data_IF_745696949846
#
_entry.id   IF_745696949846
#
_cell.length_a   1.000
_cell.length_b   1.000
_cell.length_c   1.000
_cell.angle_alpha   90.00
_cell.angle_beta   90.00
_cell.angle_gamma   90.00
#
_symmetry.space_group_name_H-M   'P 1'
#
loop_
_entity.id
_entity.type
_entity.pdbx_description
1 polymer ?
#
# COMPACT_ATOMS: atom_id res chain seq x y z
N UNK A 1 36.70 -10.70 -59.46
CA UNK A 1 37.95 -10.72 -58.48
C UNK A 1 37.81 -10.31 -57.19
N UNK A 2 37.55 -11.52 -56.66
CA UNK A 2 38.25 -12.10 -55.94
C UNK A 2 38.80 -11.55 -54.78
N UNK A 3 38.45 -12.11 -53.45
CA UNK A 3 39.02 -12.53 -52.22
C UNK A 3 38.27 -12.56 -51.00
N UNK A 4 37.91 -12.76 -50.70
CA UNK A 4 37.33 -14.29 -49.82
C UNK A 4 38.77 -14.70 -48.32
N UNK A 5 38.08 -14.59 -47.44
CA UNK A 5 39.12 -14.62 -45.99
C UNK A 5 37.93 -14.97 -45.30
N UNK A 6 37.95 -16.26 -44.70
CA UNK A 6 37.28 -16.99 -43.61
C UNK A 6 38.22 -16.58 -42.61
N UNK A 7 37.52 -16.54 -41.35
CA UNK A 7 38.25 -16.75 -39.95
C UNK A 7 38.16 -18.18 -39.14
N UNK A 8 39.32 -18.57 -38.79
CA UNK A 8 39.43 -19.65 -37.81
C UNK A 8 38.60 -20.37 -36.96
N UNK A 9 37.50 -21.13 -36.66
CA UNK A 9 37.45 -22.05 -35.73
C UNK A 9 38.42 -22.44 -34.56
N UNK A 10 37.86 -22.44 -33.51
CA UNK A 10 38.89 -22.98 -32.53
C UNK A 10 37.92 -23.02 -31.18
N UNK A 11 36.86 -23.68 -31.11
CA UNK A 11 36.05 -24.09 -29.46
C UNK A 11 37.64 -25.72 -29.25
N UNK A 12 37.63 -25.94 -27.62
CA UNK A 12 36.87 -26.58 -26.76
C UNK A 12 36.54 -26.07 -25.51
N UNK A 13 35.59 -26.96 -25.42
CA UNK A 13 34.90 -27.72 -24.57
C UNK A 13 35.40 -27.72 -23.06
N UNK A 14 35.00 -27.53 -21.71
CA UNK A 14 35.74 -27.79 -20.97
C UNK A 14 34.68 -27.19 -19.19
N UNK A 15 33.68 -27.54 -18.94
CA UNK A 15 33.44 -27.21 -17.91
C UNK A 15 33.99 -28.17 -17.07
N UNK A 16 34.70 -28.18 -15.48
CA UNK A 16 34.03 -28.49 -14.44
C UNK A 16 33.93 -28.32 -13.37
N UNK A 17 33.33 -28.00 -12.37
CA UNK A 17 33.60 -28.01 -11.04
C UNK A 17 34.10 -26.78 -10.28
N UNK A 18 32.93 -26.53 -8.81
CA UNK A 18 34.08 -26.07 -7.90
C UNK A 18 34.85 -26.50 -7.18
N UNK A 19 35.79 -25.16 -6.61
CA UNK A 19 36.89 -25.29 -5.78
C UNK A 19 36.74 -24.19 -4.96
N UNK A 20 36.32 -24.43 -4.17
CA UNK A 20 36.49 -22.99 -2.60
C UNK A 20 38.26 -23.28 -2.40
N UNK A 21 38.75 -22.55 -3.35
CA UNK A 21 40.57 -22.46 -3.11
C UNK A 21 41.01 -20.42 -3.93
N UNK A 22 40.14 -19.93 -3.55
CA UNK A 22 40.45 -18.47 -3.84
C UNK A 22 40.83 -18.01 -2.71
N UNK A 23 41.49 -18.47 -1.44
CA UNK A 23 41.72 -18.22 -0.35
C UNK A 23 43.40 -19.16 -0.11
N UNK A 24 44.16 -19.40 -0.69
CA UNK A 24 45.22 -19.63 -0.30
C UNK A 24 46.37 -18.14 0.42
N UNK A 25 46.59 -18.07 1.68
CA UNK A 25 47.23 -17.36 2.13
C UNK A 25 48.65 -17.66 1.60
N UNK A 26 48.97 -16.61 0.95
CA UNK A 26 50.64 -16.79 0.65
C UNK A 26 51.42 -16.71 2.53
N UNK A 27 51.91 -17.72 2.79
CA UNK A 27 52.80 -18.23 3.62
C UNK A 27 54.23 -17.59 2.70
N UNK A 28 54.79 -16.60 3.61
CA UNK A 28 55.60 -15.89 3.54
C UNK A 28 56.99 -17.15 4.20
N UNK A 29 57.40 -18.26 3.58
CA UNK A 29 58.38 -19.03 4.36
C UNK A 29 59.84 -18.11 4.39
N UNK A 30 60.61 -18.47 5.86
CA UNK A 30 62.10 -17.78 5.59
C UNK A 30 63.07 -18.02 4.46
N UNK A 31 62.73 -18.63 3.63
CA UNK A 31 63.77 -18.88 2.43
C UNK A 31 63.15 -17.44 1.12
N UNK A 32 61.64 -17.05 1.39
CA UNK A 32 61.63 -15.72 0.58
C UNK A 32 62.02 -14.51 1.39
N UNK A 33 61.94 -14.32 2.90
CA UNK A 33 62.46 -13.44 3.93
C UNK A 33 64.07 -13.51 3.52
N UNK A 34 64.78 -14.38 3.29
CA UNK A 34 66.36 -15.08 3.16
C UNK A 34 66.77 -14.05 1.60
N UNK A 35 65.89 -13.99 0.43
CA UNK A 35 66.14 -14.28 -0.79
C UNK A 35 65.77 -12.70 -0.86
N UNK A 36 65.04 -11.64 -0.29
CA UNK A 36 64.61 -10.29 -0.47
C UNK A 36 65.94 -9.57 0.87
N UNK A 37 66.48 -9.28 -0.17
CA UNK A 37 67.82 -8.21 0.61
C UNK A 37 67.33 -6.28 0.73
N UNK A 38 66.18 -6.83 1.53
CA UNK A 38 65.88 -5.73 2.42
C UNK A 38 66.88 -5.15 3.45
N UNK A 39 67.60 -3.86 2.97
CA UNK A 39 68.34 -3.19 3.80
C UNK A 39 68.03 -2.03 3.97
N UNK A 40 67.52 -2.16 5.75
CA UNK A 40 66.40 -0.97 6.26
C UNK A 40 67.91 0.31 6.63
N UNK A 41 67.88 1.40 5.85
CA UNK A 41 68.77 2.06 5.78
C UNK A 41 67.63 3.10 7.44
N UNK A 42 68.51 3.33 8.60
CA UNK A 42 67.82 3.86 9.85
C UNK A 42 67.22 5.31 8.71
N UNK A 43 66.36 6.55 9.23
CA UNK A 43 66.37 7.71 8.88
C UNK A 43 67.53 8.43 8.98
N UNK A 44 68.31 8.49 9.98
CA UNK A 44 69.33 9.24 10.07
C UNK A 44 70.53 8.88 8.76
N UNK A 45 70.88 7.37 8.65
CA UNK A 45 71.48 7.22 7.82
C UNK A 45 71.10 7.69 6.42
N UNK A 46 69.83 8.07 5.69
CA UNK A 46 69.41 8.49 4.75
C UNK A 46 69.43 9.62 4.76
N UNK A 47 69.53 10.22 5.55
CA UNK A 47 70.30 11.98 5.53
C UNK A 47 72.16 12.30 5.68
N UNK A 48 72.41 11.41 6.01
CA UNK A 48 74.09 11.44 6.28
C UNK A 48 74.76 10.98 4.87
N UNK A 49 74.72 10.36 3.86
CA UNK A 49 75.31 9.82 2.81
C UNK A 49 74.78 9.59 1.42
N UNK A 50 74.77 10.79 0.75
CA UNK A 50 75.29 11.34 -0.63
C UNK A 50 74.52 12.81 -1.43
N UNK A 51 75.43 13.51 -0.96
CA UNK A 51 75.35 15.00 -1.82
C UNK A 51 75.60 14.24 -3.29
N UNK A 52 74.59 14.02 -4.00
CA UNK A 52 74.80 13.25 -5.04
C UNK A 52 74.40 14.88 -5.91
N UNK A 53 75.52 15.51 -6.84
CA UNK A 53 75.51 17.08 -7.18
C UNK A 53 74.09 17.17 -8.47
N UNK A 54 73.15 16.25 -8.65
CA UNK A 54 72.48 16.23 -9.72
C UNK A 54 71.15 16.89 -8.94
N UNK A 55 71.30 17.04 -7.91
CA UNK A 55 69.86 17.83 -7.29
C UNK A 55 70.12 19.31 -7.06
N UNK A 56 69.84 20.13 -8.33
CA UNK A 56 69.91 21.55 -7.86
C UNK A 56 68.66 22.07 -6.87
N UNK A 57 68.44 22.60 -5.98
CA UNK A 57 67.12 22.81 -5.52
C UNK A 57 66.65 24.31 -5.63
N UNK A 58 65.66 23.66 -6.52
CA UNK A 58 64.66 24.52 -7.54
C UNK A 58 64.32 25.76 -6.52
N UNK A 59 64.94 26.65 -6.00
CA UNK A 59 64.04 27.78 -5.27
C UNK A 59 62.64 27.61 -6.23
N UNK A 60 61.49 27.91 -5.13
CA UNK A 60 60.41 28.13 -5.93
C UNK A 60 60.80 30.11 -5.87
N UNK A 61 60.31 30.14 -7.31
CA UNK A 61 60.07 31.55 -7.50
C UNK A 61 58.65 32.44 -6.74
N UNK A 62 58.87 32.56 -5.51
CA UNK A 62 57.88 33.22 -4.69
C UNK A 62 57.53 34.50 -5.36
N UNK A 63 56.84 34.93 -6.21
CA UNK A 63 56.95 35.93 -7.24
C UNK A 63 55.73 36.33 -8.49
N UNK A 64 55.30 35.30 -8.91
CA UNK A 64 54.59 35.41 -9.50
C UNK A 64 52.85 34.94 -9.26
N UNK A 65 52.92 33.91 -8.18
CA UNK A 65 51.65 33.44 -7.94
C UNK A 65 50.69 34.01 -6.57
N UNK A 66 51.29 35.03 -5.73
CA UNK A 66 50.92 35.78 -4.74
C UNK A 66 49.63 36.20 -5.01
N UNK A 67 49.09 36.58 -6.33
CA UNK A 67 47.95 37.54 -6.83
C UNK A 67 46.75 36.35 -7.16
N UNK A 68 47.27 35.25 -7.62
CA UNK A 68 46.35 34.10 -8.37
C UNK A 68 45.90 33.57 -6.35
N UNK A 69 46.69 33.31 -5.80
CA UNK A 69 46.34 32.51 -4.21
C UNK A 69 45.58 33.53 -3.43
N UNK A 70 45.97 34.49 -3.93
CA UNK A 70 45.37 35.50 -3.10
C UNK A 70 43.97 36.15 -3.79
N UNK A 71 43.57 35.61 -4.59
CA UNK A 71 42.46 35.64 -5.57
C UNK A 71 41.32 34.33 -5.68
N UNK A 72 42.03 33.57 -5.31
CA UNK A 72 41.95 32.03 -5.14
C UNK A 72 41.20 32.09 -3.92
N UNK A 73 41.68 32.33 -2.39
CA UNK A 73 41.60 32.27 -0.87
C UNK A 73 40.32 33.16 -1.19
N UNK A 74 40.13 34.50 -1.86
CA UNK A 74 38.92 35.56 -1.59
C UNK A 74 38.02 34.71 -2.43
N UNK A 75 37.78 33.98 -3.57
CA UNK A 75 36.89 33.26 -4.29
C UNK A 75 36.24 32.24 -3.50
N UNK A 76 37.17 31.52 -2.90
CA UNK A 76 36.45 30.44 -1.55
C UNK A 76 36.41 31.29 -0.32
N UNK A 77 36.92 32.03 0.61
CA UNK A 77 35.97 32.94 1.34
C UNK A 77 34.51 33.57 0.84
N UNK A 78 34.50 34.13 -0.65
CA UNK A 78 32.77 34.50 -0.89
C UNK A 78 31.97 33.69 -1.41
N UNK A 79 32.64 32.45 -2.11
CA UNK A 79 31.73 30.92 -1.63
C UNK A 79 31.39 30.76 -0.28
N UNK A 80 31.87 30.30 0.54
CA UNK A 80 31.48 30.27 2.00
C UNK A 80 30.70 30.98 2.47
N UNK A 81 30.71 32.35 2.22
CA UNK A 81 30.17 33.60 2.69
C UNK A 81 28.66 33.37 2.15
N UNK A 82 28.45 33.56 1.10
CA UNK A 82 27.35 33.31 0.08
C UNK A 82 26.68 31.64 0.65
N UNK A 83 27.34 30.63 0.66
CA UNK A 83 26.57 29.59 1.20
C UNK A 83 26.19 29.30 2.68
N UNK A 84 26.97 30.43 3.79
CA UNK A 84 26.45 30.62 4.84
C UNK A 84 25.32 32.14 4.64
N UNK A 85 25.61 32.93 4.24
CA UNK A 85 24.72 33.79 4.16
C UNK A 85 23.32 32.88 3.32
N UNK A 86 23.19 32.44 2.67
CA UNK A 86 22.27 32.00 1.83
C UNK A 86 21.58 30.54 2.98
N UNK A 87 22.10 29.99 4.29
CA UNK A 87 21.85 28.84 4.30
C UNK A 87 21.41 29.58 5.76
N UNK A 88 21.56 31.19 6.40
CA UNK A 88 20.87 31.62 7.11
C UNK A 88 19.73 32.80 7.02
N UNK A 89 19.51 33.71 5.99
CA UNK A 89 18.91 33.68 4.99
C UNK A 89 17.89 32.99 4.76
N UNK A 90 18.34 31.82 4.00
CA UNK A 90 16.64 31.19 3.71
C UNK A 90 17.02 29.47 4.51
N UNK A 91 17.18 29.94 5.82
CA UNK A 91 17.01 28.80 6.67
C UNK A 91 15.94 27.57 5.88
N UNK A 92 16.03 26.17 5.68
CA UNK A 92 15.45 25.60 5.06
C UNK A 92 13.66 25.23 5.56
N UNK A 93 13.09 26.52 5.42
CA UNK A 93 11.55 25.96 6.20
C UNK A 93 11.78 24.59 5.67
N UNK A 94 11.30 23.85 7.00
CA UNK A 94 10.91 22.73 7.26
C UNK A 94 9.50 23.20 6.56
N UNK A 95 9.31 21.96 5.31
CA UNK A 95 7.47 22.64 5.01
C UNK A 95 6.92 22.15 7.08
N UNK A 96 5.95 23.08 6.87
CA UNK A 96 5.32 22.98 7.94
C UNK A 96 4.45 21.86 7.43
N UNK A 97 4.98 20.78 8.68
CA UNK A 97 3.89 19.65 8.69
C UNK A 97 2.78 19.26 8.06
N UNK A 98 2.47 19.21 7.23
CA UNK A 98 0.93 19.22 6.29
C UNK A 98 0.56 18.48 8.09
N UNK A 99 -0.74 19.31 8.19
CA UNK A 99 -1.46 18.44 9.07
C UNK A 99 -2.36 17.65 8.57
N UNK A 100 -1.56 16.33 8.89
CA UNK A 100 -2.08 15.16 8.44
C UNK A 100 -4.03 15.17 8.87
N UNK A 101 -4.81 14.89 8.27
CA UNK A 101 -6.28 15.09 8.55
C UNK A 101 -6.44 13.48 9.41
N UNK A 102 -7.41 13.03 10.28
CA UNK A 102 -7.86 12.21 10.72
C UNK A 102 -9.52 12.13 10.35
N UNK A 103 -9.42 10.62 9.92
CA UNK A 103 -10.17 9.68 9.04
C UNK A 103 -11.82 10.07 9.82
N UNK A 104 -12.16 10.45 8.90
CA UNK A 104 -13.76 10.14 9.49
C UNK A 104 -14.35 9.39 8.68
N UNK A 105 -15.09 8.58 9.34
CA UNK A 105 -16.55 7.34 9.04
C UNK A 105 -17.35 7.39 9.02
N UNK A 106 -18.19 6.82 8.67
CA UNK A 106 -19.65 6.31 8.66
C UNK A 106 -19.93 4.70 8.04
N UNK A 107 -20.47 4.23 9.05
CA UNK A 107 -20.70 2.24 8.13
C UNK A 107 -22.04 2.77 8.32
N UNK A 108 -22.93 2.49 7.23
CA UNK A 108 -24.55 2.45 7.40
C UNK A 108 -25.21 0.84 6.97
N UNK A 109 -25.57 0.39 8.38
CA UNK A 109 -26.07 -0.43 8.00
C UNK A 109 -27.00 -1.16 7.33
N UNK A 110 -27.50 -2.04 5.93
CA UNK A 110 -29.06 -2.08 5.71
C UNK A 110 -29.50 -3.47 5.63
N UNK A 111 -30.40 -3.12 6.20
CA UNK A 111 -31.79 -4.23 6.35
C UNK A 111 -32.17 -5.27 5.38
N UNK A 112 -32.38 -6.40 5.65
CA UNK A 112 -33.13 -6.95 4.31
C UNK A 112 -34.54 -6.82 4.15
N UNK A 113 -34.95 -6.92 2.99
CA UNK A 113 -36.78 -6.03 3.00
C UNK A 113 -37.19 -7.91 3.97
N UNK A 114 -36.59 -9.22 3.90
CA UNK A 114 -37.04 -10.27 4.74
C UNK A 114 -36.23 -11.00 4.76
N UNK A 115 -36.11 -12.76 4.72
CA UNK A 115 -35.07 -13.50 4.80
C UNK A 115 -34.23 -13.72 4.10
N UNK A 116 -32.78 -13.58 3.89
CA UNK A 116 -31.56 -13.50 3.23
C UNK A 116 -31.76 -15.10 2.65
N UNK A 117 -31.56 -14.67 1.48
CA UNK A 117 -31.59 -16.14 0.47
C UNK A 117 -30.03 -16.64 0.42
N UNK A 118 -30.05 -18.05 0.55
CA UNK A 118 -29.28 -19.28 0.60
C UNK A 118 -29.34 -19.79 -0.58
N UNK A 119 -27.74 -19.91 -1.23
CA UNK A 119 -27.64 -21.00 -2.44
C UNK A 119 -26.10 -21.28 -2.24
N UNK A 120 -25.78 -22.49 -3.33
CA UNK A 120 -24.61 -22.10 -3.70
C UNK A 120 -23.69 -20.69 -4.12
N UNK A 121 -22.42 -20.13 -3.71
CA UNK A 121 -21.74 -19.15 -4.61
C UNK A 121 -21.86 -18.68 -5.61
N UNK A 122 -21.90 -19.56 -6.73
CA UNK A 122 -21.93 -19.83 -8.09
C UNK A 122 -23.76 -18.99 -8.81
N UNK A 123 -24.62 -19.80 -7.88
CA UNK A 123 -26.04 -19.22 -7.95
C UNK A 123 -26.24 -18.12 -7.74
N UNK A 124 -25.72 -17.55 -6.28
CA UNK A 124 -26.08 -16.70 -6.09
C UNK A 124 -25.48 -15.55 -7.07
N UNK A 125 -24.40 -15.89 -7.00
CA UNK A 125 -23.82 -14.19 -8.36
C UNK A 125 -24.16 -14.28 -9.25
N UNK A 126 -24.33 -15.24 -9.72
CA UNK A 126 -25.04 -15.38 -11.20
C UNK A 126 -26.74 -14.59 -11.43
N UNK A 127 -27.42 -14.89 -9.86
CA UNK A 127 -28.60 -14.63 -10.22
C UNK A 127 -28.95 -12.97 -9.30
N UNK A 128 -27.70 -12.17 -9.56
CA UNK A 128 -27.68 -10.96 -8.63
C UNK A 128 -27.04 -10.20 -9.52
N UNK A 129 -27.15 -8.80 -9.22
CA UNK A 129 -26.08 -7.13 -9.89
C UNK A 129 -25.18 -7.64 -9.83
N UNK A 130 -24.56 -8.38 -9.03
CA UNK A 130 -22.46 -8.77 -9.40
C UNK A 130 -22.28 -10.01 -10.32
N UNK A 131 -23.26 -10.20 -10.70
CA UNK A 131 -23.10 -11.16 -12.32
C UNK A 131 -21.83 -10.88 -12.98
N UNK A 132 -22.18 -9.69 -13.63
CA UNK A 132 -20.98 -9.28 -14.56
C UNK A 132 -19.65 -8.42 -13.70
N UNK A 133 -19.73 -8.31 -12.66
CA UNK A 133 -18.40 -8.14 -11.88
C UNK A 133 -16.97 -8.42 -12.18
N UNK A 134 -16.30 -8.37 -12.15
CA UNK A 134 -14.98 -8.65 -11.88
C UNK A 134 -14.50 -9.17 -10.90
N UNK A 135 -13.58 -10.30 -10.85
CA UNK A 135 -12.72 -10.49 -9.55
C UNK A 135 -11.86 -9.73 -9.05
N UNK A 136 -11.96 -9.81 -7.90
CA UNK A 136 -10.71 -9.50 -7.22
C UNK A 136 -9.95 -8.53 -7.30
N UNK A 137 -9.05 -7.95 -8.03
CA UNK A 137 -8.07 -7.05 -8.07
C UNK A 137 -8.08 -6.56 -9.14
N UNK A 138 -8.84 -7.12 -10.28
CA UNK A 138 -8.91 -6.82 -11.46
C UNK A 138 -10.49 -6.19 -11.88
N UNK A 139 -10.82 -5.98 -10.66
CA UNK A 139 -12.10 -4.88 -10.83
C UNK A 139 -11.90 -3.78 -10.38
N UNK A 140 -10.84 -3.18 -9.95
CA UNK A 140 -10.37 -2.29 -9.44
C UNK A 140 -9.71 -1.49 -10.44
N UNK A 141 -10.37 -0.92 -11.62
CA UNK A 141 -9.29 -0.32 -12.81
C UNK A 141 -9.30 1.09 -12.66
N UNK A 142 -8.01 1.30 -13.19
CA UNK A 142 -7.46 2.76 -13.57
C UNK A 142 -7.87 3.16 -14.64
N UNK A 143 -8.66 4.78 -13.83
CA UNK A 143 -9.00 5.47 -15.57
C UNK A 143 -7.70 5.78 -16.32
N UNK A 144 -8.21 6.45 -17.33
CA UNK A 144 -7.25 6.92 -18.09
C UNK A 144 -6.81 8.85 -17.65
N UNK A 145 -5.49 8.84 -17.42
CA UNK A 145 -4.70 10.10 -16.92
C UNK A 145 -4.11 11.21 -17.76
N UNK A 146 -4.37 12.19 -17.45
CA UNK A 146 -4.01 13.37 -18.16
C UNK A 146 -3.17 14.27 -17.12
N UNK A 147 -2.29 14.42 -17.37
CA UNK A 147 -1.91 15.65 -16.43
C UNK A 147 -2.39 16.72 -16.09
N UNK A 148 -2.49 17.29 -14.79
CA UNK A 148 -2.69 18.35 -14.15
C UNK A 148 -1.75 19.47 -14.24
N UNK A 149 -2.11 20.69 -13.48
CA UNK A 149 -1.15 22.31 -13.75
C UNK A 149 0.20 21.94 -12.97
N UNK A 150 0.16 20.75 -11.77
CA UNK A 150 1.26 20.46 -11.17
C UNK A 150 1.70 19.14 -10.91
N UNK A 151 1.11 18.45 -11.18
CA UNK A 151 1.28 16.87 -11.38
C UNK A 151 1.35 16.24 -12.53
N UNK A 152 2.64 15.31 -13.05
CA UNK A 152 2.28 14.77 -14.05
C UNK A 152 1.87 13.44 -14.19
N UNK A 153 1.66 12.65 -15.25
CA UNK A 153 0.79 11.86 -15.41
C UNK A 153 1.37 10.53 -14.36
N UNK A 154 2.53 10.27 -14.82
CA UNK A 154 3.36 9.65 -13.44
C UNK A 154 2.84 9.63 -12.48
N UNK A 155 2.86 10.76 -11.94
CA UNK A 155 2.31 10.87 -10.16
C UNK A 155 1.50 10.75 -10.25
N UNK A 156 0.13 11.44 -10.88
CA UNK A 156 -1.57 10.71 -10.85
C UNK A 156 -1.32 9.24 -10.81
N UNK A 157 -1.01 8.69 -12.07
CA UNK A 157 -0.63 7.21 -12.00
C UNK A 157 -0.51 6.43 -10.66
N UNK A 158 0.57 6.85 -10.42
CA UNK A 158 1.16 6.47 -8.92
C UNK A 158 -0.19 6.93 -7.48
N UNK A 159 -0.89 7.25 -7.94
CA UNK A 159 -1.54 8.00 -6.47
C UNK A 159 -2.94 6.88 -7.14
N UNK A 160 -3.56 7.01 -8.33
CA UNK A 160 -4.36 6.15 -8.18
C UNK A 160 -3.93 4.40 -7.96
N UNK A 161 -2.36 4.10 -8.77
CA UNK A 161 -1.94 2.68 -8.10
C UNK A 161 -1.93 2.49 -6.61
N UNK A 162 -1.07 3.70 -5.50
CA UNK A 162 -1.29 3.36 -4.14
C UNK A 162 -3.23 3.72 -3.98
N UNK A 163 -3.81 3.94 -4.42
CA UNK A 163 -5.58 3.84 -3.74
C UNK A 163 -5.70 2.28 -4.19
N UNK A 164 -5.16 1.78 -5.62
CA UNK A 164 -5.84 0.50 -5.57
C UNK A 164 -5.14 -0.19 -4.64
N UNK A 165 -3.81 -0.17 -4.49
CA UNK A 165 -3.45 -1.44 -3.45
C UNK A 165 -4.22 -1.33 -2.25
N UNK A 166 -4.55 0.16 -1.83
CA UNK A 166 -5.30 0.32 -0.19
C UNK A 166 -6.32 -0.61 -0.50
N UNK A 167 -7.61 -0.29 -1.66
CA UNK A 167 -8.73 -0.94 -2.01
C UNK A 167 -8.74 -2.55 -1.73
N UNK A 168 -7.43 -3.08 -2.28
CA UNK A 168 -7.31 -4.42 -2.72
C UNK A 168 -7.03 -4.93 -1.18
N UNK A 169 -6.16 -4.28 -0.28
CA UNK A 169 -5.77 -4.97 1.04
C UNK A 169 -6.68 -4.75 1.84
N UNK A 170 -7.48 -3.42 1.76
CA UNK A 170 -8.60 -3.30 2.82
C UNK A 170 -9.85 -3.44 2.72
N UNK A 171 -10.12 -4.51 1.81
CA UNK A 171 -11.83 -4.79 1.15
C UNK A 171 -11.64 -6.11 0.03
N UNK A 172 -10.07 -6.45 -0.55
CA UNK A 172 -10.43 -7.76 -0.99
C UNK A 172 -9.52 -9.15 -0.39
N UNK A 173 -8.54 -8.80 0.27
CA UNK A 173 -7.74 -9.61 1.34
C UNK A 173 -8.14 -10.46 2.18
N UNK A 174 -8.34 -11.91 1.61
CA UNK A 174 -8.59 -12.45 2.62
C UNK A 174 -8.11 -12.73 4.27
N UNK A 175 -6.98 -12.17 4.35
CA UNK A 175 -6.48 -12.46 5.29
C UNK A 175 -6.97 -11.13 6.24
N UNK A 176 -7.68 -9.72 5.81
CA UNK A 176 -7.40 -8.69 6.55
C UNK A 176 -9.42 -9.16 6.87
N UNK A 177 -10.01 -9.60 5.39
CA UNK A 177 -11.39 -10.23 5.49
C UNK A 177 -11.83 -11.05 7.11
N UNK A 178 -11.10 -11.64 7.21
CA UNK A 178 -11.05 -12.78 8.08
C UNK A 178 -10.25 -12.52 9.28
N UNK A 179 -10.41 -11.49 9.72
CA UNK A 179 -9.42 -10.86 10.80
C UNK A 179 -8.03 -11.44 10.95
N UNK A 180 -7.49 -11.90 10.00
CA UNK A 180 -6.08 -11.86 10.29
C UNK A 180 -5.07 -10.55 10.24
N UNK A 181 -3.94 -10.72 9.72
CA UNK A 181 -3.09 -9.30 9.79
C UNK A 181 -3.63 -8.33 8.54
N UNK A 182 -3.41 -6.86 9.79
CA UNK A 182 -4.00 -5.84 9.17
C UNK A 182 -2.84 -5.05 8.26
N UNK A 183 -1.78 -5.40 8.99
CA UNK A 183 -0.27 -5.04 8.32
C UNK A 183 0.23 -4.11 7.17
N UNK A 184 -0.63 -5.04 6.09
CA UNK A 184 -0.66 -4.84 4.50
C UNK A 184 -1.42 -3.40 4.78
N UNK A 185 -2.29 -3.19 4.95
CA UNK A 185 -2.73 -1.79 5.09
C UNK A 185 -2.48 -0.44 5.76
N UNK A 186 -2.21 -1.08 7.15
CA UNK A 186 -1.54 -0.36 7.71
C UNK A 186 0.36 0.68 7.31
N UNK A 187 0.78 -0.25 6.34
CA UNK A 187 1.98 0.46 5.49
C UNK A 187 1.77 1.21 4.69
N UNK A 188 0.19 1.18 3.67
CA UNK A 188 -0.16 2.06 3.01
C UNK A 188 -0.64 3.47 3.57
N UNK A 189 -0.75 3.21 4.82
CA UNK A 189 -0.97 5.01 5.44
C UNK A 189 0.20 5.65 5.88
N UNK A 190 -0.64 6.99 5.57
CA UNK A 190 0.13 8.47 6.32
C UNK A 190 0.45 7.93 7.63
N UNK A 191 2.02 8.76 8.34
CA UNK A 191 2.66 8.15 9.14
C UNK A 191 1.76 8.93 10.65
N UNK A 192 1.34 10.00 9.95
CA UNK A 192 0.22 10.61 11.07
C UNK A 192 -1.11 9.91 11.34
N UNK A 193 -1.52 9.18 10.51
CA UNK A 193 -2.71 8.38 10.79
C UNK A 193 -2.70 7.23 11.31
N UNK A 194 -1.28 6.52 11.52
CA UNK A 194 -0.84 5.10 12.43
C UNK A 194 -1.77 5.23 13.66
N UNK A 195 -1.57 6.38 14.97
CA UNK A 195 -2.05 6.10 16.08
C UNK A 195 -3.38 5.91 15.94
N UNK A 196 -4.54 6.61 15.10
CA UNK A 196 -5.69 6.61 15.07
C UNK A 196 -6.11 5.02 14.53
N UNK A 197 -5.53 4.61 13.48
CA UNK A 197 -5.36 3.37 13.22
C UNK A 197 -5.85 1.98 13.44
N UNK A 198 -3.94 2.14 14.78
CA UNK A 198 -4.00 1.37 16.00
C UNK A 198 -5.28 1.55 16.92
N UNK A 199 -5.86 2.82 17.31
CA UNK A 199 -6.73 2.63 18.52
C UNK A 199 -8.01 2.27 17.73
N UNK A 200 -8.17 2.51 16.60
CA UNK A 200 -9.61 1.82 15.56
C UNK A 200 -9.30 0.70 15.89
N UNK A 201 -8.48 -0.23 15.74
CA UNK A 201 -8.74 -1.51 15.78
C UNK A 201 -8.29 -2.71 16.96
N UNK A 202 -7.48 -1.46 17.89
CA UNK A 202 -7.35 -1.84 19.07
C UNK A 202 -8.55 -1.69 20.44
N UNK A 203 -9.38 -0.56 19.90
CA UNK A 203 -10.38 -0.12 20.66
C UNK A 203 -11.64 0.69 20.13
N UNK A 204 -12.37 -0.38 19.11
CA UNK A 204 -13.33 0.61 17.89
C UNK A 204 -14.47 1.02 18.52
N UNK A 205 -15.07 2.40 18.34
CA UNK A 205 -15.95 2.89 19.14
C UNK A 205 -16.48 3.37 17.53
N UNK A 206 -18.03 3.69 17.87
CA UNK A 206 -19.33 4.47 16.74
C UNK A 206 -18.63 5.63 17.05
N UNK A 207 -18.09 6.88 17.00
CA UNK A 207 -17.60 8.15 17.29
C UNK A 207 -17.53 8.86 16.06
N UNK A 208 -17.68 8.46 14.64
CA UNK A 208 -16.95 8.56 13.41
C UNK A 208 -15.55 8.67 13.26
N UNK A 209 -14.63 8.34 14.28
CA UNK A 209 -13.12 8.61 13.89
C UNK A 209 -13.12 7.23 14.05
N UNK A 210 -13.21 6.31 15.07
CA UNK A 210 -12.51 5.25 15.52
C UNK A 210 -13.31 4.01 15.07
N UNK A 211 -13.71 3.81 14.01
CA UNK A 211 -14.43 2.86 13.72
C UNK A 211 -13.67 1.94 13.03
N UNK A 212 -13.24 0.74 12.90
CA UNK A 212 -11.94 -0.32 12.20
C UNK A 212 -12.74 -0.73 11.28
N UNK A 213 -14.06 -0.52 11.19
CA UNK A 213 -14.69 -0.63 9.71
C UNK A 213 -14.49 0.58 8.79
N UNK A 214 -14.22 1.80 9.31
CA UNK A 214 -13.79 3.23 8.51
C UNK A 214 -12.73 2.17 7.71
N UNK A 215 -11.81 1.74 8.17
CA UNK A 215 -10.45 1.78 7.45
C UNK A 215 -10.59 0.58 6.51
N UNK A 216 -11.23 -0.56 6.82
CA UNK A 216 -11.29 -1.88 5.97
C UNK A 216 -11.99 -2.84 6.14
N UNK A 217 -12.52 -3.38 5.23
CA UNK A 217 -13.59 -4.63 5.20
C UNK A 217 -13.28 -6.15 6.19
N UNK A 218 -13.68 -6.38 7.43
CA UNK A 218 -13.96 -7.58 8.50
C UNK A 218 -14.82 -7.74 8.78
N UNK A 219 -14.67 -9.57 8.65
CA UNK A 219 -15.82 -10.11 9.44
C UNK A 219 -15.46 -10.98 10.70
N UNK A 220 -16.65 -10.89 11.53
CA UNK A 220 -16.31 -11.86 12.80
C UNK A 220 -15.71 -13.00 12.74
N UNK A 221 -14.46 -13.66 12.51
CA UNK A 221 -14.72 -14.77 12.20
C UNK A 221 -15.01 -15.87 13.33
N UNK A 222 -15.07 -15.79 13.83
CA UNK A 222 -16.50 -17.11 14.94
C UNK A 222 -17.23 -17.48 14.37
N UNK A 223 -17.81 -15.98 13.67
CA UNK A 223 -19.45 -16.10 13.05
C UNK A 223 -19.38 -16.16 12.36
N UNK A 224 -19.19 -15.91 10.97
CA UNK A 224 -18.88 -15.92 9.71
C UNK A 224 -17.25 -16.00 8.69
N UNK A 225 -17.70 -16.70 8.02
CA UNK A 225 -16.34 -17.20 7.19
C UNK A 225 -16.85 -16.82 5.37
N UNK A 226 -15.95 -16.97 4.65
CA UNK A 226 -15.84 -17.04 3.18
C UNK A 226 -16.22 -18.41 2.50
N UNK A 227 -17.28 -17.84 2.01
CA UNK A 227 -18.12 -19.39 0.86
C UNK A 227 -17.49 -19.63 0.42
N UNK A 228 -16.98 -18.35 -0.47
CA UNK A 228 -15.92 -18.43 -1.83
C UNK A 228 -14.64 -16.87 -1.43
N UNK A 229 -13.51 -17.35 -2.21
CA UNK A 229 -12.47 -16.27 -1.83
C UNK A 229 -11.86 -15.15 -3.02
N UNK A 230 -13.45 -15.50 -3.99
CA UNK A 230 -13.36 -14.64 -5.54
C UNK A 230 -14.36 -13.34 -4.96
N UNK A 231 -13.80 -12.33 -4.36
CA UNK A 231 -14.65 -11.26 -4.46
C UNK A 231 -15.33 -10.65 -5.56
N UNK A 232 -16.26 -10.17 -5.33
CA UNK A 232 -17.32 -9.35 -7.03
C UNK A 232 -16.76 -8.19 -6.57
N UNK A 233 -16.50 -7.49 -7.46
CA UNK A 233 -15.41 -5.85 -8.03
C UNK A 233 -16.22 -4.83 -8.87
N UNK A 234 -16.86 -3.78 -8.60
CA UNK A 234 -17.20 -3.12 -9.95
C UNK A 234 -17.00 -1.51 -8.73
N UNK A 235 -16.48 -0.49 -9.59
CA UNK A 235 -16.50 0.56 -8.99
C UNK A 235 -15.76 1.62 -9.99
N UNK A 236 -15.23 2.68 -9.28
CA UNK A 236 -14.82 3.72 -10.12
C UNK A 236 -13.35 4.90 -9.48
N UNK A 237 -12.13 4.63 -10.27
CA UNK A 237 -11.49 5.77 -9.12
C UNK A 237 -11.44 7.24 -9.83
N UNK A 238 -11.31 7.90 -9.04
CA UNK A 238 -10.94 9.45 -9.84
C UNK A 238 -10.11 10.14 -9.54
N UNK A 239 -9.03 10.68 -9.65
CA UNK A 239 -7.96 11.68 -9.17
C UNK A 239 -8.05 13.09 -9.42
N UNK A 240 -8.01 14.10 -9.13
CA UNK A 240 -8.28 15.58 -8.96
C UNK A 240 -7.09 16.63 -8.11
N UNK A 241 -6.81 17.38 -8.54
CA UNK A 241 -5.50 17.84 -7.94
C UNK A 241 -6.20 19.02 -7.21
N UNK A 242 -5.40 19.01 -5.72
CA UNK A 242 -6.07 19.76 -4.62
C UNK A 242 -5.08 21.23 -4.13
N UNK A 243 -4.53 21.39 -4.86
CA UNK A 243 -3.34 22.56 -4.83
C UNK A 243 -2.38 21.79 -5.47
N UNK A 244 -1.31 22.76 -5.18
CA UNK A 244 -0.36 22.55 -6.18
C UNK A 244 0.85 21.27 -5.47
N UNK A 245 0.43 21.16 -4.38
CA UNK A 245 1.37 19.75 -3.79
C UNK A 245 0.65 18.69 -3.15
N UNK A 246 -0.69 18.60 -3.39
CA UNK A 246 -1.77 17.09 -3.26
C UNK A 246 -2.32 16.91 -4.23
N UNK A 247 -3.01 15.77 -4.25
CA UNK A 247 -3.55 15.10 -5.54
C UNK A 247 -4.77 14.23 -4.10
N UNK A 248 -6.12 14.99 -4.47
CA UNK A 248 -6.99 13.78 -4.50
C UNK A 248 -7.96 12.67 -4.99
N UNK A 249 -7.69 11.65 -4.58
CA UNK A 249 -8.16 10.61 -5.11
C UNK A 249 -9.72 10.05 -4.25
N UNK A 250 -10.79 9.75 -5.30
CA UNK A 250 -12.32 9.33 -4.84
C UNK A 250 -12.24 7.76 -5.60
N UNK A 251 -12.48 6.97 -4.23
CA UNK A 251 -13.36 5.42 -4.61
C UNK A 251 -14.31 5.68 -4.72
N UNK A 252 -15.16 4.91 -5.39
CA UNK A 252 -16.18 4.64 -4.96
C UNK A 252 -16.74 3.02 -5.72
N UNK A 253 -16.30 2.13 -5.16
CA UNK A 253 -17.03 0.28 -4.96
C UNK A 253 -18.47 -0.06 -4.09
N UNK A 254 -18.29 -1.05 -5.16
CA UNK A 254 -19.29 -1.90 -4.08
C UNK A 254 -18.60 -3.69 -4.53
N UNK A 255 -18.58 -4.16 -3.27
CA UNK A 255 -17.54 -5.29 -3.26
C UNK A 255 -18.42 -6.15 -2.51
N UNK A 256 -18.82 -7.42 -3.38
CA UNK A 256 -19.81 -8.06 -3.02
C UNK A 256 -19.21 -9.85 -2.72
N UNK A 257 -19.21 -10.31 -1.11
CA UNK A 257 -18.69 -11.45 -0.74
C UNK A 257 -19.86 -12.76 -0.57
N UNK A 258 -19.32 -14.00 -1.09
CA UNK A 258 -20.20 -14.81 -0.60
C UNK A 258 -19.85 -15.66 0.66
N UNK A 259 -20.18 -15.32 1.84
CA UNK A 259 -20.13 -15.65 3.00
C UNK A 259 -21.30 -16.61 3.82
N UNK A 260 -20.70 -17.92 4.88
CA UNK A 260 -21.56 -18.20 5.43
C UNK A 260 -21.34 -18.11 7.10
N UNK A 261 -21.64 -19.11 7.84
CA UNK A 261 -21.91 -19.44 8.87
C UNK A 261 -20.98 -20.16 9.23
N UNK A 262 -20.10 -19.60 10.05
CA UNK A 262 -19.14 -20.90 11.04
C UNK A 262 -19.70 -21.84 11.60
N UNK A 263 -19.49 -23.27 12.44
CA UNK A 263 -19.95 -23.81 13.38
C UNK A 263 -20.35 -23.15 14.52
N UNK A 264 -20.11 -22.20 15.08
CA UNK A 264 -19.85 -21.31 15.88
C UNK A 264 -21.03 -20.29 15.69
N UNK A 265 -21.25 -19.48 14.38
CA UNK A 265 -22.11 -19.02 14.26
C UNK A 265 -23.17 -19.45 14.12
N UNK A 266 -23.21 -20.66 13.56
CA UNK A 266 -24.54 -21.59 13.45
C UNK A 266 -25.17 -21.87 14.68
N UNK A 267 -24.80 -22.61 15.55
CA UNK A 267 -24.74 -22.54 17.00
C UNK A 267 -25.44 -21.29 17.80
N UNK A 268 -25.31 -20.14 17.67
CA UNK A 268 -25.34 -18.72 17.87
C UNK A 268 -26.60 -18.44 17.43
N UNK A 269 -27.11 -18.96 16.32
CA UNK A 269 -28.23 -18.32 15.34
C UNK A 269 -29.18 -19.59 15.61
N UNK A 270 -29.19 -20.25 16.04
CA UNK A 270 -30.19 -21.22 16.62
C UNK A 270 -31.35 -20.98 17.68
N UNK A 271 -30.47 -19.99 18.48
CA UNK A 271 -31.11 -19.96 19.93
C UNK A 271 -32.02 -20.75 20.59
N UNK A 272 -31.37 -21.99 20.95
CA UNK A 272 -31.93 -23.14 20.93
C UNK A 272 -33.33 -23.63 20.57
N UNK A 273 -33.45 -23.30 19.06
CA UNK A 273 -34.82 -23.70 18.79
C UNK A 273 -34.49 -25.42 17.82
N UNK A 274 -32.73 -26.09 18.03
CA UNK A 274 -33.09 -26.89 17.08
C UNK A 274 -33.17 -27.17 15.73
N UNK A 275 -33.09 -26.02 14.93
CA UNK A 275 -33.01 -25.98 13.76
C UNK A 275 -31.49 -25.70 13.41
N UNK A 276 -30.98 -26.71 12.26
CA UNK A 276 -29.57 -26.58 11.96
C UNK A 276 -29.90 -25.08 10.81
N UNK A 277 -29.07 -24.60 11.00
CA UNK A 277 -28.92 -23.04 9.85
C UNK A 277 -28.49 -24.05 8.63
N UNK A 278 -28.88 -23.70 7.85
CA UNK A 278 -28.15 -24.58 6.26
C UNK A 278 -26.72 -23.65 5.86
N UNK A 279 -25.76 -24.78 5.74
CA UNK A 279 -24.66 -24.67 5.53
C UNK A 279 -24.59 -23.51 4.08
N UNK A 280 -25.50 -23.11 3.53
CA UNK A 280 -26.03 -22.17 2.33
C UNK A 280 -24.76 -21.03 2.67
N UNK A 281 -24.24 -21.00 1.49
CA UNK A 281 -24.16 -19.01 1.32
C UNK A 281 -24.90 -17.83 1.03
N UNK A 282 -24.75 -16.67 1.64
CA UNK A 282 -25.15 -15.79 1.16
C UNK A 282 -24.40 -14.88 0.77
N UNK A 283 -25.05 -13.83 -0.09
CA UNK A 283 -24.58 -12.55 -0.64
C UNK A 283 -24.27 -11.53 0.45
N UNK A 284 -22.90 -10.91 0.97
CA UNK A 284 -22.91 -9.79 1.24
C UNK A 284 -22.27 -8.73 0.69
N UNK A 285 -22.93 -7.50 0.92
CA UNK A 285 -22.52 -6.11 -0.34
C UNK A 285 -22.15 -5.41 0.41
N UNK A 286 -20.57 -4.66 0.00
CA UNK A 286 -20.22 -3.87 0.87
C UNK A 286 -19.83 -2.52 -0.43
N UNK A 287 -20.77 -1.37 -0.47
CA UNK A 287 -20.14 -0.04 -1.04
C UNK A 287 -19.36 0.96 0.09
N UNK A 288 -18.33 1.20 -0.97
CA UNK A 288 -17.56 1.84 -0.05
C UNK A 288 -16.95 3.33 -0.69
N UNK A 289 -17.65 4.17 -0.31
CA UNK A 289 -16.65 5.57 -0.64
C UNK A 289 -15.70 6.29 0.03
N UNK A 290 -14.61 6.54 -0.80
CA UNK A 290 -13.39 6.44 0.09
C UNK A 290 -12.70 8.11 -0.44
N UNK A 291 -12.04 8.63 0.16
CA UNK A 291 -11.56 9.96 0.18
C UNK A 291 -10.30 10.15 0.44
N UNK A 292 -9.19 9.80 -0.39
CA UNK A 292 -7.74 9.99 -0.02
C UNK A 292 -7.16 11.36 -0.34
N UNK A 293 -5.83 11.28 0.18
CA UNK A 293 -5.18 12.66 0.27
C UNK A 293 -3.75 11.92 -0.22
N UNK A 294 -3.32 12.92 -1.33
CA UNK A 294 -1.47 12.48 -1.22
C UNK A 294 -0.88 13.77 -1.23
N UNK A 295 0.06 13.74 -0.50
CA UNK A 295 1.36 14.53 -1.01
C UNK A 295 2.10 14.45 -1.90
N UNK A 296 3.21 14.79 -1.92
CA UNK A 296 4.17 14.68 -2.84
C UNK A 296 5.36 13.58 -2.34
N UNK A 297 5.60 13.54 -1.09
CA UNK A 297 6.05 12.86 -0.09
C UNK A 297 5.43 11.49 -0.06
N UNK A 298 3.79 11.65 0.24
CA UNK A 298 3.18 10.47 0.36
C UNK A 298 3.45 9.16 -1.26
N UNK A 299 3.58 10.27 -2.18
CA UNK A 299 3.63 9.70 -3.63
C UNK A 299 4.89 8.68 -3.68
N UNK A 300 6.10 9.50 -3.14
CA UNK A 300 7.39 9.11 -2.95
C UNK A 300 7.76 8.00 -1.94
N UNK A 301 6.92 7.93 -0.63
CA UNK A 301 6.71 6.93 -0.06
C UNK A 301 6.05 5.67 0.09
N UNK A 302 5.26 6.53 -0.96
CA UNK A 302 3.90 5.07 -1.54
C UNK A 302 2.83 5.15 -0.39
N UNK A 303 2.44 5.76 0.31
CA UNK A 303 1.60 5.74 1.31
C UNK A 303 0.68 7.26 0.73
N UNK A 304 -0.67 7.28 1.85
CA UNK A 304 -1.65 7.76 0.95
C UNK A 304 -2.42 8.62 2.95
N UNK A 305 -3.30 9.37 2.82
CA UNK A 305 -4.12 9.57 4.00
C UNK A 305 -5.48 9.63 3.83
N UNK A 306 -5.92 8.67 4.40
CA UNK A 306 -7.96 8.39 4.27
C UNK A 306 -8.18 9.50 5.03
N UNK A 307 -9.07 10.57 4.25
CA UNK A 307 -9.66 11.65 4.64
C UNK A 307 -10.86 11.20 5.01
N UNK A 308 -11.67 10.17 4.11
CA UNK A 308 -13.06 10.38 4.79
C UNK A 308 -13.18 8.81 4.33
N UNK A 309 -14.26 7.93 4.82
CA UNK A 309 -14.97 6.89 4.30
C UNK A 309 -16.36 6.11 5.26
N UNK A 310 -17.37 6.20 3.72
CA UNK A 310 -18.29 6.04 4.23
C UNK A 310 -19.00 4.58 3.62
N UNK A 311 -19.24 4.12 4.09
CA UNK A 311 -19.35 2.47 3.72
C UNK A 311 -20.91 1.81 4.26
N UNK A 312 -21.59 1.53 3.60
CA UNK A 312 -23.04 0.27 2.82
C UNK A 312 -22.98 -0.40 3.13
N UNK A 313 -23.39 -1.28 3.82
CA UNK A 313 -23.11 -2.80 3.86
C UNK A 313 -24.35 -3.54 4.69
N UNK A 314 -24.74 -4.31 3.76
CA UNK A 314 -25.70 -5.71 4.03
C UNK A 314 -25.87 -6.72 3.07
N UNK A 315 -26.74 -7.62 3.60
CA UNK A 315 -27.65 -7.58 4.62
C UNK A 315 -27.11 -7.89 5.73
N UNK A 316 -27.62 -6.55 6.82
CA UNK A 316 -27.31 -6.91 7.96
C UNK A 316 -28.41 -6.22 9.43
N UNK A 317 -27.99 -6.10 10.59
CA UNK A 317 -28.79 -5.73 11.28
C UNK A 317 -28.44 -3.90 11.54
N UNK A 318 -29.47 -3.10 11.86
CA UNK A 318 -29.11 -2.21 12.28
C UNK A 318 -28.83 -1.67 13.57
N UNK A 319 -27.39 -2.08 13.65
CA UNK A 319 -26.45 -1.76 14.93
C UNK A 319 -25.05 -1.46 14.77
N UNK A 320 -24.51 -1.00 15.69
CA UNK A 320 -23.23 -0.44 15.62
C UNK A 320 -22.11 -1.42 14.89
N UNK A 321 -21.53 -1.61 14.06
CA UNK A 321 -20.33 -2.62 13.16
C UNK A 321 -18.59 -1.49 13.55
N UNK A 322 -18.68 -1.17 14.47
CA UNK A 322 -17.20 -0.01 14.62
C UNK A 322 -16.35 -1.00 14.41
N UNK A 323 -16.04 -2.24 15.25
CA UNK A 323 -15.21 -3.64 15.20
C UNK A 323 -15.12 -4.47 13.74
N UNK A 324 -16.47 -4.88 13.54
CA UNK A 324 -16.53 -5.87 12.63
C UNK A 324 -17.99 -5.94 11.86
N UNK A 325 -17.86 -6.04 10.81
CA UNK A 325 -19.52 -6.14 9.62
C UNK A 325 -19.69 -7.77 10.48
N UNK A 326 -21.14 -7.58 10.47
CA UNK A 326 -22.09 -9.06 10.95
C UNK A 326 -22.58 -9.14 9.89
N UNK A 327 -22.46 -9.75 8.95
CA UNK A 327 -23.40 -10.08 7.96
C UNK A 327 -24.64 -11.03 8.82
N UNK A 328 -26.03 -10.95 8.16
CA UNK A 328 -27.31 -11.78 8.27
C UNK A 328 -26.99 -12.68 7.31
N UNK A 329 -27.16 -13.99 7.68
CA UNK A 329 -26.54 -15.19 6.70
C UNK A 329 -27.77 -16.01 6.28
N UNK A 330 -28.09 -16.78 4.97
CA UNK A 330 -28.90 -17.43 4.87
C UNK A 330 -30.14 -17.62 6.12
N UNK A 331 -31.04 -17.54 5.64
CA UNK A 331 -32.71 -18.37 5.96
C UNK A 331 -32.40 -16.92 7.25
N UNK A 332 -31.74 -15.97 8.31
CA UNK A 332 -31.87 -14.88 8.64
C UNK A 332 -32.70 -13.64 8.31
N UNK A 333 -33.24 -12.90 8.54
CA UNK A 333 -33.70 -11.67 8.75
C UNK A 333 -33.28 -10.92 10.17
N UNK A 334 -33.78 -9.42 9.55
CA UNK A 334 -33.50 -8.40 10.33
C UNK A 334 -34.65 -7.83 11.55
N UNK A 335 -35.85 -8.41 11.42
CA UNK A 335 -37.28 -7.88 12.02
C UNK A 335 -37.90 -6.67 11.80
N UNK A 336 -38.73 -6.06 12.28
CA UNK A 336 -39.41 -4.91 11.94
C UNK A 336 -39.31 -3.84 11.47
N UNK A 337 -37.50 -3.74 11.45
CA UNK A 337 -37.13 -2.41 11.09
C UNK A 337 -37.38 -2.07 9.60
N UNK A 338 -38.02 -1.13 9.40
CA UNK A 338 -38.40 -0.30 8.20
C UNK A 338 -37.99 0.98 7.88
N UNK A 339 -36.35 0.86 7.53
CA UNK A 339 -36.29 2.40 6.84
C UNK A 339 -36.37 2.33 5.19
N UNK A 340 -36.30 3.44 4.64
CA UNK A 340 -36.65 3.21 3.15
C UNK A 340 -35.24 2.82 2.42
N UNK A 341 -35.76 2.11 0.74
CA UNK A 341 -34.94 0.87 0.40
C UNK A 341 -33.69 1.87 0.38
N UNK A 342 -32.33 1.43 0.23
CA UNK A 342 -31.42 1.43 -0.60
C UNK A 342 -30.40 0.54 -1.18
N UNK A 343 -30.14 0.92 -1.89
CA UNK A 343 -29.16 0.17 -2.99
C UNK A 343 -27.75 0.33 -3.28
N UNK A 344 -27.02 -0.96 -2.88
CA UNK A 344 -25.66 -0.74 -2.81
C UNK A 344 -25.10 -1.03 -4.16
N UNK A 345 -25.18 -1.07 -5.24
CA UNK A 345 -25.02 -1.24 -6.35
C UNK A 345 -25.35 0.10 -7.48
N UNK A 346 -26.34 0.99 -6.94
CA UNK A 346 -25.88 2.32 -7.19
C UNK A 346 -25.21 3.34 -7.05
N UNK A 347 -24.33 3.97 -7.93
CA UNK A 347 -23.24 5.09 -7.49
C UNK A 347 -24.35 6.71 -7.44
N UNK A 348 -25.63 6.66 -7.24
CA UNK A 348 -26.44 7.87 -7.23
C UNK A 348 -25.86 8.48 -5.36
N UNK A 349 -25.91 9.77 -5.23
CA UNK A 349 -25.54 9.99 -3.71
C UNK A 349 -26.57 9.65 -2.55
N UNK A 350 -26.21 8.46 -1.65
CA UNK A 350 -27.35 7.68 -0.58
C UNK A 350 -27.69 8.96 0.23
N UNK A 351 -28.90 9.20 0.65
CA UNK A 351 -29.17 10.10 2.04
C UNK A 351 -28.52 9.45 3.12
N UNK A 352 -28.08 10.44 3.92
CA UNK A 352 -27.25 10.02 5.09
C UNK A 352 -28.08 9.40 6.29
N UNK A 353 -29.02 8.58 6.16
CA UNK A 353 -29.85 7.30 7.30
C UNK A 353 -28.74 6.42 7.94
N UNK A 354 -29.03 6.36 9.22
CA UNK A 354 -27.73 5.98 10.14
C UNK A 354 -28.05 4.29 9.84
N UNK A 355 -29.23 3.64 9.46
CA UNK A 355 -29.53 2.58 9.10
C UNK A 355 -30.44 2.76 8.14
N UNK A 356 -30.12 1.81 6.57
CA UNK A 356 -31.24 1.63 5.52
C UNK A 356 -31.77 0.41 5.54
N UNK A 357 -32.42 0.30 4.32
CA UNK A 357 -32.54 -0.68 3.71
C UNK A 357 -31.95 -1.18 2.17
N UNK A 358 -32.23 -2.75 2.37
CA UNK A 358 -31.61 -2.89 1.34
C UNK A 358 -32.75 -3.01 -0.16
N UNK A 359 -32.88 -2.89 -1.04
CA UNK A 359 -33.92 -2.75 -2.23
C UNK A 359 -33.86 -4.10 -2.20
N UNK A 360 -35.18 -4.58 -2.67
CA UNK A 360 -35.52 -6.21 -2.51
C UNK A 360 -34.97 -6.55 -4.17
N UNK A 361 -34.36 -5.54 -5.17
CA UNK A 361 -33.48 -5.85 -6.47
C UNK A 361 -32.37 -6.26 -6.28
N UNK A 362 -31.42 -6.24 -5.26
CA UNK A 362 -30.12 -6.12 -4.55
C UNK A 362 -29.91 -7.49 -3.90
N UNK A 363 -30.56 -8.30 -3.35
CA UNK A 363 -30.74 -9.80 -3.65
C UNK A 363 -30.62 -10.30 -4.25
N UNK A 364 -30.19 -11.29 -4.16
CA UNK A 364 -30.23 -12.10 -5.14
C UNK A 364 -31.47 -13.09 -5.48
N UNK A 365 -31.98 -13.72 -6.77
CA UNK A 365 -32.93 -14.64 -6.51
C UNK A 365 -32.45 -15.91 -7.41
N UNK A 366 -31.79 -16.76 -6.37
CA UNK A 366 -31.55 -18.21 -6.84
C UNK A 366 -32.08 -19.42 -7.71
N UNK A 367 -31.74 -19.90 -8.58
CA UNK A 367 -32.58 -20.87 -9.37
C UNK A 367 -32.99 -21.77 -8.25
N UNK A 368 -31.87 -22.40 -7.46
CA UNK A 368 -31.59 -23.45 -6.33
C UNK A 368 -31.85 -23.25 -4.87
N UNK A 369 -33.13 -22.55 -4.26
CA UNK A 369 -32.41 -21.58 -2.73
C UNK A 369 -32.89 -23.31 -2.32
N UNK A 370 -31.62 -22.96 -1.07
CA UNK A 370 -31.39 -24.08 0.54
C UNK A 370 -32.85 -23.62 1.28
N UNK A 371 -33.66 -24.51 1.53
CA UNK A 371 -34.87 -24.63 2.13
C UNK A 371 -34.26 -24.73 3.80
#
# INVERSE_FOLDING_TARGET
MTGRGDPPEGTPNGAPGGGEDEYRSVVFDESFVRAARLQEFSADERLGEHHSPAVRPRHPWVRAGSRQALLLVLLIVLAFGTAIYMGVRHPYKTPEPVKVQALRSAVIPLTPPGKVPGAGPDDLIAHSPAAHFRIGAAGVNLPSVERTRHFSDGQIVTALSIAKDYLVRSSIDPATLTGGSVRPVRLLLDTGQLDQFDRSLARPSDDGHHAATGWLVRFDPRTTALADRDVRVNGTLAASESGPDALDVTADYTFVYAVRATHEGARRADNGTGRPIPAAASLFTVRRELHFRLSRADLDDHRLEVVQSSTQAGPMACTAQAGVLRPLLAGQDAGNARPAGTDPYSHQRANPALCGRLDATSLPAPSHPIR
#
